data_IF_396167528981
#
_entry.id   IF_396167528981
#
_cell.length_a   1.000
_cell.length_b   1.000
_cell.length_c   1.000
_cell.angle_alpha   90.00
_cell.angle_beta   90.00
_cell.angle_gamma   90.00
#
_symmetry.space_group_name_H-M   'P 1'
#
loop_
_entity.id
_entity.type
_entity.pdbx_description
1 polymer ?
#
# COMPACT_ATOMS: atom_id res chain seq x y z
N UNK A 1 -33.70 22.43 3.41
CA UNK A 1 -33.56 21.22 2.50
C UNK A 1 -33.01 22.02 1.62
N UNK A 2 -31.26 22.26 1.97
CA UNK A 2 -30.36 22.36 0.61
C UNK A 2 -30.17 21.03 0.05
N UNK A 3 -30.63 21.23 -1.79
CA UNK A 3 -30.16 19.92 -2.73
C UNK A 3 -28.82 20.87 -3.03
N UNK A 4 -27.62 19.98 -2.20
CA UNK A 4 -26.65 20.42 -2.97
C UNK A 4 -26.89 19.77 -4.76
N UNK A 5 -26.62 20.77 -5.92
CA UNK A 5 -26.46 20.68 -6.75
C UNK A 5 -24.81 20.05 -7.42
N UNK A 6 -24.77 19.12 -7.84
CA UNK A 6 -23.77 18.52 -8.69
C UNK A 6 -23.51 18.63 -10.18
N UNK A 7 -22.84 19.54 -10.48
CA UNK A 7 -22.13 19.86 -11.36
C UNK A 7 -21.35 21.02 -12.33
N UNK A 8 -19.64 20.66 -12.55
CA UNK A 8 -18.98 21.55 -13.18
C UNK A 8 -18.51 20.77 -14.04
N UNK A 9 -19.14 21.44 -15.34
CA UNK A 9 -18.53 21.02 -16.76
C UNK A 9 -17.13 21.29 -17.27
N UNK A 10 -16.19 20.81 -17.47
CA UNK A 10 -15.08 20.89 -18.04
C UNK A 10 -14.91 20.79 -19.22
N UNK A 11 -14.93 21.40 -20.32
CA UNK A 11 -13.76 20.91 -21.46
C UNK A 11 -12.87 20.14 -21.07
N UNK A 12 -12.81 19.41 -21.27
CA UNK A 12 -11.55 18.15 -21.88
C UNK A 12 -10.72 18.99 -22.82
N UNK A 13 -9.09 19.29 -21.99
CA UNK A 13 -7.89 18.80 -22.65
C UNK A 13 -7.25 16.94 -22.20
N UNK A 14 -7.03 16.06 -23.49
CA UNK A 14 -6.52 14.57 -22.95
C UNK A 14 -4.75 14.87 -22.24
N UNK A 15 -5.18 15.72 -20.72
CA UNK A 15 -4.08 15.28 -20.09
C UNK A 15 -4.67 14.47 -18.94
N UNK A 16 -3.79 13.52 -18.58
CA UNK A 16 -4.43 12.59 -17.37
C UNK A 16 -4.87 13.64 -15.94
N UNK A 17 -6.19 13.08 -15.99
CA UNK A 17 -7.32 14.17 -14.98
C UNK A 17 -6.86 13.91 -13.27
N UNK A 18 -6.43 14.81 -12.65
CA UNK A 18 -6.21 14.58 -11.17
C UNK A 18 -6.98 13.73 -11.02
N UNK A 19 -6.50 12.59 -9.85
CA UNK A 19 -7.45 12.06 -9.01
C UNK A 19 -8.27 13.30 -7.84
N UNK A 20 -9.27 13.98 -8.53
CA UNK A 20 -9.74 14.60 -7.81
C UNK A 20 -10.62 14.43 -6.43
N UNK A 21 -10.43 15.44 -5.59
CA UNK A 21 -11.10 14.75 -4.31
C UNK A 21 -12.54 14.41 -4.21
N UNK A 22 -13.53 15.02 -4.92
CA UNK A 22 -14.91 14.77 -5.68
C UNK A 22 -14.88 13.41 -6.03
N UNK A 23 -13.71 12.54 -6.59
CA UNK A 23 -13.61 11.31 -7.09
C UNK A 23 -13.57 10.18 -5.87
N UNK A 24 -13.15 10.30 -4.39
CA UNK A 24 -12.79 9.54 -3.56
C UNK A 24 -13.74 9.04 -2.98
N UNK A 25 -14.79 8.31 -3.68
CA UNK A 25 -15.76 7.73 -2.91
C UNK A 25 -15.08 6.20 -2.21
N UNK A 26 -16.55 6.45 -0.98
CA UNK A 26 -16.25 5.11 -0.06
C UNK A 26 -16.45 3.58 -0.55
N UNK A 27 -16.77 3.80 -2.12
CA UNK A 27 -17.93 2.20 -2.80
C UNK A 27 -16.73 2.49 -3.99
N UNK A 28 -15.62 1.53 -4.20
CA UNK A 28 -15.21 1.18 -5.67
C UNK A 28 -16.61 0.22 -6.41
N UNK A 29 -17.30 -0.63 -5.87
CA UNK A 29 -18.49 -0.95 -6.06
C UNK A 29 -19.23 0.32 -6.26
N UNK A 30 -19.56 1.48 -6.36
CA UNK A 30 -20.34 2.44 -6.81
C UNK A 30 -19.79 2.93 -8.16
N UNK A 31 -19.07 3.14 -8.22
CA UNK A 31 -18.30 3.99 -9.34
C UNK A 31 -18.52 3.06 -10.84
N UNK A 32 -19.71 3.08 -11.43
CA UNK A 32 -20.17 2.34 -12.31
C UNK A 32 -20.11 2.83 -13.93
N UNK A 33 -19.42 4.10 -13.80
CA UNK A 33 -19.71 4.44 -15.36
C UNK A 33 -18.64 4.91 -16.10
N UNK A 34 -17.32 4.36 -15.73
CA UNK A 34 -15.96 4.47 -16.50
C UNK A 34 -15.14 3.15 -16.15
N UNK A 35 -15.71 1.83 -17.71
CA UNK A 35 -14.58 0.77 -17.59
C UNK A 35 -13.71 1.26 -16.82
N UNK A 36 -13.35 0.28 -15.77
CA UNK A 36 -12.87 0.26 -14.33
C UNK A 36 -11.36 0.33 -15.27
N UNK A 37 -10.88 1.54 -15.35
CA UNK A 37 -9.04 1.02 -15.70
C UNK A 37 -8.49 0.46 -14.77
N UNK A 38 -7.79 -0.77 -15.08
CA UNK A 38 -7.33 -1.54 -14.33
C UNK A 38 -6.30 -0.75 -13.16
N UNK A 39 -6.33 -1.00 -11.92
CA UNK A 39 -4.99 -0.66 -11.31
C UNK A 39 -3.75 -1.59 -11.75
N UNK A 40 -3.21 -1.25 -12.10
CA UNK A 40 -1.36 -2.37 -13.15
C UNK A 40 -0.48 -2.18 -11.99
N UNK A 41 0.71 -3.18 -11.72
CA UNK A 41 1.46 -3.65 -10.91
C UNK A 41 2.46 -3.36 -11.35
N UNK A 42 3.96 -2.99 -10.89
CA UNK A 42 4.79 -3.17 -11.21
C UNK A 42 5.98 -3.13 -10.29
N UNK A 43 6.92 -3.80 -10.59
CA UNK A 43 8.22 -4.18 -9.69
C UNK A 43 9.46 -3.06 -10.51
N UNK A 44 9.87 -2.13 -10.07
CA UNK A 44 10.76 -0.88 -9.74
C UNK A 44 11.91 -1.14 -9.06
N UNK A 45 12.64 -0.75 -10.12
CA UNK A 45 14.33 -0.56 -8.82
C UNK A 45 14.14 0.60 -7.95
N UNK A 46 15.59 -0.14 -6.92
CA UNK A 46 15.18 0.96 -5.54
C UNK A 46 15.59 2.51 -6.65
N UNK A 47 16.43 2.95 -7.27
CA UNK A 47 16.55 4.35 -8.11
C UNK A 47 15.24 5.15 -8.53
N UNK A 48 14.60 3.56 -9.40
CA UNK A 48 13.74 4.43 -9.70
C UNK A 48 12.15 4.57 -8.88
N UNK A 49 12.51 4.01 -8.21
CA UNK A 49 11.22 3.62 -6.57
C UNK A 49 11.28 5.07 -6.36
N UNK A 50 12.61 5.90 -5.72
CA UNK A 50 12.94 7.19 -5.11
C UNK A 50 12.63 8.42 -6.11
N UNK A 51 12.64 8.28 -7.59
CA UNK A 51 12.01 9.25 -8.28
C UNK A 51 10.46 8.89 -8.22
N UNK A 52 9.62 7.61 -8.26
CA UNK A 52 8.41 7.73 -7.87
C UNK A 52 7.41 8.19 -7.08
N UNK A 53 8.47 8.23 -5.93
CA UNK A 53 8.35 8.62 -4.49
C UNK A 53 7.96 9.93 -4.18
N UNK A 54 9.12 10.80 -4.80
CA UNK A 54 9.20 12.49 -4.97
C UNK A 54 8.11 12.49 -5.86
N UNK A 55 7.93 12.64 -7.22
CA UNK A 55 6.37 12.31 -7.79
C UNK A 55 5.67 12.21 -7.19
N UNK A 56 5.31 11.00 -6.52
CA UNK A 56 3.99 10.94 -6.13
C UNK A 56 3.56 12.15 -4.57
N UNK A 57 4.56 12.43 -4.02
CA UNK A 57 4.47 13.29 -2.80
C UNK A 57 3.98 15.14 -3.72
N UNK A 58 4.65 14.90 -4.57
CA UNK A 58 4.36 16.42 -5.12
C UNK A 58 3.00 16.53 -6.08
N UNK A 59 2.52 15.25 -6.53
CA UNK A 59 1.24 14.85 -7.48
C UNK A 59 -0.30 15.17 -5.94
N UNK A 60 0.02 14.49 -5.19
CA UNK A 60 -0.34 15.06 -3.66
C UNK A 60 -0.84 16.43 -3.81
N UNK A 61 0.08 16.87 -3.50
CA UNK A 61 0.34 18.16 -3.25
C UNK A 61 -0.40 19.81 -4.43
N UNK A 62 0.27 18.96 -5.73
CA UNK A 62 -0.47 19.50 -7.08
C UNK A 62 -1.88 19.46 -6.70
N UNK A 63 -2.42 18.31 -6.24
CA UNK A 63 -4.01 18.23 -6.61
C UNK A 63 -4.61 18.64 -6.21
N UNK A 64 -3.51 19.50 -4.95
CA UNK A 64 -4.33 19.80 -3.54
C UNK A 64 -4.54 19.28 -2.78
N UNK A 65 -3.98 18.25 -2.11
CA UNK A 65 -4.45 17.30 -1.43
C UNK A 65 -4.24 18.07 0.20
N UNK A 66 -2.98 19.16 0.25
CA UNK A 66 -2.70 19.98 1.63
C UNK A 66 -3.80 20.84 2.13
N UNK A 67 -4.04 20.63 3.57
CA UNK A 67 -4.76 21.32 3.90
C UNK A 67 -5.85 23.12 3.71
N UNK A 68 -6.65 22.31 3.91
CA UNK A 68 -8.18 23.73 3.46
C UNK A 68 -8.42 23.72 4.84
N UNK A 69 -7.73 24.68 5.73
CA UNK A 69 -7.90 25.32 6.61
C UNK A 69 -8.39 26.33 7.15
N UNK A 70 -9.40 26.76 6.18
CA UNK A 70 -10.35 27.51 6.70
C UNK A 70 -11.75 27.03 6.88
N UNK A 71 -11.77 27.42 8.00
CA UNK A 71 -13.17 27.42 9.19
C UNK A 71 -13.97 25.69 9.15
N UNK A 72 -14.24 25.07 10.44
CA UNK A 72 -14.62 24.39 10.80
C UNK A 72 -14.09 22.94 10.26
N UNK A 73 -13.41 22.07 10.55
CA UNK A 73 -13.69 21.04 9.95
C UNK A 73 -14.59 19.97 10.45
N UNK A 74 -15.37 19.17 9.84
CA UNK A 74 -16.26 18.28 10.13
C UNK A 74 -15.21 17.36 9.83
N UNK A 75 -16.11 16.08 10.09
CA UNK A 75 -15.31 14.57 10.84
C UNK A 75 -14.86 14.38 9.54
N UNK A 76 -15.12 14.36 8.65
CA UNK A 76 -14.87 13.81 7.52
C UNK A 76 -13.12 14.44 6.85
N UNK A 77 -13.41 15.87 6.63
CA UNK A 77 -12.43 16.58 6.70
C UNK A 77 -11.34 16.42 7.40
N UNK A 78 -11.58 16.36 8.80
CA UNK A 78 -10.73 15.44 9.31
C UNK A 78 -9.83 14.08 9.17
N UNK A 79 -10.71 13.18 8.89
CA UNK A 79 -10.34 12.36 8.67
C UNK A 79 -9.75 12.19 7.49
N UNK A 80 -9.76 13.20 6.07
CA UNK A 80 -9.14 12.96 4.82
C UNK A 80 -7.65 13.69 5.36
N UNK A 81 -7.34 14.72 6.12
CA UNK A 81 -6.16 15.17 6.45
C UNK A 81 -5.41 14.33 7.42
N UNK A 82 -5.99 13.88 7.80
CA UNK A 82 -5.07 12.41 8.79
C UNK A 82 -4.65 11.52 7.43
N UNK A 83 -5.40 11.05 6.78
CA UNK A 83 -4.77 10.39 5.55
C UNK A 83 -3.87 10.71 4.64
N UNK A 84 -4.08 12.21 4.20
CA UNK A 84 -2.85 12.71 3.95
C UNK A 84 -1.93 13.14 4.04
N UNK A 85 -1.61 13.50 5.58
CA UNK A 85 -0.30 13.37 6.70
C UNK A 85 0.34 12.11 6.12
N UNK A 86 -0.75 10.93 6.92
CA UNK A 86 -0.32 9.47 6.86
C UNK A 86 0.55 9.21 5.49
N UNK A 87 -0.11 9.27 4.53
CA UNK A 87 0.73 9.14 3.21
C UNK A 87 1.63 10.17 3.26
N UNK A 88 1.84 11.34 3.23
CA UNK A 88 3.22 12.32 3.16
C UNK A 88 4.30 11.59 4.06
N UNK A 89 4.08 11.24 5.37
CA UNK A 89 4.97 10.47 6.77
C UNK A 89 5.34 9.42 5.99
N UNK A 90 4.75 8.66 5.37
CA UNK A 90 4.72 7.29 5.03
C UNK A 90 5.96 7.03 3.61
N UNK A 91 5.55 8.22 2.78
CA UNK A 91 6.35 8.60 1.50
C UNK A 91 7.59 8.88 2.00
N UNK A 92 7.87 9.50 2.89
CA UNK A 92 8.78 10.15 3.24
C UNK A 92 9.56 9.14 4.31
N UNK A 93 9.28 8.23 4.82
CA UNK A 93 9.93 7.28 5.39
C UNK A 93 10.05 6.11 4.22
N UNK A 94 9.83 6.13 3.37
CA UNK A 94 10.01 5.29 2.83
C UNK A 94 11.38 5.88 1.81
N UNK A 95 11.39 6.75 1.54
CA UNK A 95 12.55 7.71 0.67
C UNK A 95 14.01 7.49 1.64
N UNK A 96 13.68 7.87 3.09
CA UNK A 96 14.67 7.54 3.69
C UNK A 96 15.37 6.08 3.60
N UNK A 97 14.32 5.42 3.79
CA UNK A 97 14.61 3.79 3.97
C UNK A 97 15.86 3.04 2.57
N UNK A 98 14.86 3.89 1.35
CA UNK A 98 15.53 3.51 -0.11
C UNK A 98 16.93 4.03 -0.09
N UNK A 99 16.79 5.76 -0.10
CA UNK A 99 18.04 5.93 0.44
C UNK A 99 19.55 5.87 0.97
N UNK A 100 19.29 4.94 2.46
CA UNK A 100 19.79 4.39 3.34
C UNK A 100 20.48 3.29 2.79
N UNK A 101 19.77 2.46 1.57
CA UNK A 101 20.42 0.95 1.18
C UNK A 101 21.05 1.89 -0.30
N UNK A 102 20.73 2.23 -0.66
CA UNK A 102 21.48 2.99 -1.72
C UNK A 102 23.06 3.50 -1.64
N UNK A 103 22.90 3.92 0.38
CA UNK A 103 24.31 4.50 0.22
C UNK A 103 24.59 3.02 0.79
N UNK A 104 24.59 1.53 0.32
CA UNK A 104 25.08 0.74 0.94
C UNK A 104 24.76 0.26 2.58
N UNK A 105 24.16 0.95 3.25
CA UNK A 105 23.94 0.83 4.31
C UNK A 105 22.64 -0.60 4.52
N UNK A 106 22.93 -1.65 4.99
CA UNK A 106 22.26 -2.80 5.13
C UNK A 106 22.90 -3.77 3.58
N UNK A 107 23.81 -4.43 3.48
CA UNK A 107 24.45 -4.88 2.49
C UNK A 107 23.25 -6.27 1.86
N UNK A 108 22.80 -7.30 3.42
CA UNK A 108 22.80 -8.05 3.54
C UNK A 108 20.95 -8.13 3.45
N UNK A 109 19.76 -7.28 3.29
CA UNK A 109 18.80 -7.28 2.69
C UNK A 109 18.55 -7.24 1.55
N UNK A 110 17.95 -7.43 0.42
CA UNK A 110 17.50 -6.91 -0.61
C UNK A 110 15.89 -6.57 -0.40
N UNK A 111 15.36 -5.93 -1.38
CA UNK A 111 14.56 -4.83 -1.26
C UNK A 111 13.85 -4.65 -2.29
N UNK A 112 12.36 -5.41 -2.63
CA UNK A 112 11.57 -5.16 -3.93
C UNK A 112 10.78 -4.49 -3.67
N UNK A 113 10.59 -3.21 -4.42
CA UNK A 113 9.78 -2.22 -4.40
C UNK A 113 8.34 -2.62 -5.34
N UNK A 114 7.57 -2.88 -5.00
CA UNK A 114 6.06 -2.89 -5.70
C UNK A 114 5.25 -1.52 -5.72
N UNK A 115 5.31 -1.41 -6.69
CA UNK A 115 4.04 0.24 -7.27
C UNK A 115 3.00 -0.03 -8.14
N UNK A 116 1.63 0.21 -7.87
CA UNK A 116 0.42 0.22 -7.88
C UNK A 116 -0.05 1.54 -8.79
N UNK A 117 -0.34 1.47 -10.35
CA UNK A 117 -0.65 2.39 -10.96
C UNK A 117 -1.89 2.40 -11.62
N UNK A 118 -2.46 3.90 -11.27
CA UNK A 118 -3.91 4.21 -12.04
C UNK A 118 -3.75 5.08 -13.02
N UNK A 119 -4.21 4.62 -14.39
CA UNK A 119 -3.83 5.18 -15.91
C UNK A 119 -2.30 6.37 -16.00
N UNK A 120 -1.23 5.12 -15.87
CA UNK A 120 0.22 5.51 -15.69
C UNK A 120 0.40 6.46 -14.17
N UNK A 121 -0.52 6.91 -13.48
CA UNK A 121 0.24 7.84 -12.29
C UNK A 121 0.29 6.79 -11.07
N UNK A 122 1.51 6.63 -10.77
CA UNK A 122 1.79 5.81 -9.32
C UNK A 122 0.87 6.34 -8.11
N UNK A 123 0.15 5.36 -7.47
CA UNK A 123 -0.98 5.42 -6.70
C UNK A 123 -0.88 4.40 -5.53
N UNK A 124 -0.21 4.04 -5.58
CA UNK A 124 0.36 2.85 -4.45
C UNK A 124 1.97 2.37 -4.42
N UNK A 125 2.79 2.35 -2.96
CA UNK A 125 4.12 1.58 -2.91
C UNK A 125 4.07 1.14 -1.98
N UNK A 126 4.61 -0.65 -2.06
CA UNK A 126 5.20 -1.23 -1.34
C UNK A 126 6.11 -1.40 -1.06
N UNK A 127 7.40 -1.75 -0.22
CA UNK A 127 8.40 -2.17 -0.01
C UNK A 127 8.69 -3.47 1.05
N UNK A 128 9.24 -3.97 0.30
CA UNK A 128 9.34 -5.70 0.93
C UNK A 128 10.80 -6.07 1.10
N UNK A 129 11.35 -6.17 2.61
CA UNK A 129 12.70 -6.54 2.92
C UNK A 129 12.58 -8.10 2.71
N UNK A 130 13.69 -8.82 2.34
CA UNK A 130 13.85 -10.04 1.96
C UNK A 130 15.60 -9.88 2.99
N UNK A 131 16.19 -10.91 4.10
CA UNK A 131 17.14 -10.71 4.67
C UNK A 131 17.72 -12.40 4.10
N UNK A 132 18.93 -12.09 3.77
CA UNK A 132 19.70 -13.28 3.42
C UNK A 132 19.61 -14.52 4.65
N UNK A 133 19.43 -15.68 4.14
CA UNK A 133 19.63 -16.65 5.01
C UNK A 133 20.92 -16.67 5.19
N UNK A 134 21.16 -16.41 6.74
CA UNK A 134 22.48 -16.69 7.71
C UNK A 134 22.21 -18.64 7.61
N UNK A 135 23.18 -19.35 7.11
CA UNK A 135 23.31 -20.74 7.54
C UNK A 135 23.47 -21.32 9.11
N UNK A 136 23.50 -20.02 10.23
CA UNK A 136 23.74 -20.46 11.30
C UNK A 136 22.93 -20.19 12.50
N UNK A 137 21.83 -19.49 11.79
CA UNK A 137 20.81 -18.95 13.24
C UNK A 137 20.31 -20.48 14.12
N UNK A 138 20.96 -20.43 15.33
CA UNK A 138 19.99 -21.59 16.32
C UNK A 138 18.94 -20.46 16.52
N UNK A 139 17.59 -21.44 16.31
CA UNK A 139 16.37 -21.12 16.22
C UNK A 139 15.72 -21.61 17.88
N UNK A 140 15.53 -20.10 18.70
CA UNK A 140 14.94 -20.18 19.81
C UNK A 140 13.56 -20.39 19.90
N UNK A 141 13.31 -19.91 18.88
CA UNK A 141 11.24 -20.56 18.73
C UNK A 141 10.81 -20.68 17.25
N UNK A 142 9.62 -21.75 16.99
CA UNK A 142 9.32 -21.56 15.70
C UNK A 142 8.76 -20.17 15.00
N UNK A 143 7.92 -19.49 15.81
CA UNK A 143 7.93 -18.09 15.28
C UNK A 143 9.15 -17.35 15.05
N UNK A 144 10.16 -17.27 16.27
CA UNK A 144 11.11 -16.50 15.47
C UNK A 144 11.64 -17.20 14.14
N UNK A 145 11.67 -18.63 13.92
CA UNK A 145 12.17 -18.98 12.53
C UNK A 145 11.44 -18.09 11.26
N UNK A 146 9.91 -18.18 11.37
CA UNK A 146 9.44 -17.84 10.83
C UNK A 146 9.13 -16.11 10.41
N UNK A 147 9.19 -15.21 11.38
CA UNK A 147 9.73 -13.67 11.18
C UNK A 147 11.64 -13.20 10.61
N UNK A 148 12.40 -14.70 10.90
CA UNK A 148 13.68 -14.37 10.40
C UNK A 148 13.72 -14.51 9.25
N UNK A 149 12.56 -15.84 7.70
CA UNK A 149 12.84 -16.03 7.26
C UNK A 149 11.58 -16.05 5.99
N UNK A 150 10.56 -14.96 6.85
CA UNK A 150 9.24 -14.54 5.78
C UNK A 150 10.44 -12.91 5.55
N UNK A 151 9.60 -12.51 4.30
CA UNK A 151 9.29 -10.96 3.62
C UNK A 151 8.78 -10.42 4.82
N UNK A 152 9.31 -8.87 5.03
CA UNK A 152 9.06 -7.76 6.20
C UNK A 152 8.36 -7.07 5.16
N UNK A 153 7.42 -6.47 5.35
CA UNK A 153 6.68 -5.48 5.00
C UNK A 153 7.16 -4.46 5.38
N UNK A 154 8.14 -3.50 5.29
CA UNK A 154 8.78 -1.81 5.95
C UNK A 154 7.94 -0.80 5.32
N UNK A 155 7.34 -0.80 4.51
CA UNK A 155 6.83 0.49 3.83
C UNK A 155 5.09 -0.11 3.28
N UNK A 156 4.41 0.54 3.83
CA UNK A 156 2.70 0.53 2.46
C UNK A 156 1.74 1.72 2.39
N UNK A 157 1.73 2.07 1.58
CA UNK A 157 1.20 3.35 1.15
C UNK A 157 0.27 3.30 0.08
N UNK A 158 -0.92 4.53 0.46
CA UNK A 158 -1.53 3.95 -1.09
C UNK A 158 -1.97 5.88 -1.05
N UNK A 159 -2.25 6.71 -2.28
CA UNK A 159 -2.57 7.76 -2.78
C UNK A 159 -3.62 8.06 -1.59
N UNK A 160 -4.24 8.89 -1.19
CA UNK A 160 -5.20 9.43 0.01
C UNK A 160 -6.86 9.47 -1.03
N UNK A 161 -6.61 9.68 -2.15
CA UNK A 161 -7.49 9.59 -3.10
C UNK A 161 -8.15 8.17 -3.29
N UNK A 162 -7.44 6.89 -3.03
CA UNK A 162 -7.37 5.64 -3.80
C UNK A 162 -7.75 4.54 -2.46
N UNK A 163 -9.28 4.43 -1.95
CA UNK A 163 -9.11 3.23 -1.52
C UNK A 163 -9.17 2.01 -2.03
N UNK A 164 -9.10 0.77 -1.17
CA UNK A 164 -8.61 -0.25 -1.36
C UNK A 164 -8.01 -0.85 -2.37
N UNK A 165 -7.35 -0.23 -2.81
CA UNK A 165 -6.19 -0.24 -3.59
C UNK A 165 -4.97 -1.31 -2.90
N UNK A 166 -5.14 -1.11 -1.58
CA UNK A 166 -3.80 -1.79 -0.95
C UNK A 166 -3.87 -3.14 -0.99
N UNK A 167 -5.25 -4.20 -1.18
CA UNK A 167 -5.11 -5.15 -1.44
C UNK A 167 -4.30 -5.51 -2.83
N UNK A 168 -4.14 -4.96 -4.07
CA UNK A 168 -3.73 -5.87 -4.89
C UNK A 168 -2.15 -5.76 -4.66
N UNK A 169 -1.61 -4.82 -3.72
CA UNK A 169 -0.29 -4.92 -3.26
C UNK A 169 0.48 -5.95 -2.36
N UNK A 170 -0.52 -5.80 -1.50
CA UNK A 170 -0.68 -7.40 -0.32
C UNK A 170 -0.63 -8.57 -0.75
N UNK A 171 -1.59 -8.84 -2.08
CA UNK A 171 -1.52 -10.01 -3.31
C UNK A 171 -0.07 -9.86 -3.34
N UNK A 172 0.13 -8.67 -4.39
CA UNK A 172 1.30 -9.13 -5.00
C UNK A 172 2.21 -9.35 -4.15
N UNK A 173 2.53 -9.24 -2.64
CA UNK A 173 3.72 -9.18 -2.10
C UNK A 173 3.46 -10.62 -1.53
N UNK A 174 2.02 -11.32 -1.20
CA UNK A 174 1.81 -12.80 -0.68
C UNK A 174 2.30 -13.24 -2.00
N UNK A 175 2.39 -13.17 -3.37
CA UNK A 175 3.17 -14.24 -4.47
C UNK A 175 4.29 -14.21 -4.93
N UNK A 176 4.47 -12.64 -4.27
CA UNK A 176 6.23 -12.48 -4.41
C UNK A 176 6.94 -13.70 -3.26
N UNK A 177 6.23 -13.33 -2.40
CA UNK A 177 6.67 -14.06 -1.05
C UNK A 177 6.86 -15.91 -1.20
N UNK A 178 5.81 -16.32 -2.26
CA UNK A 178 5.67 -17.55 -2.59
C UNK A 178 6.51 -17.76 -3.46
N UNK A 179 7.04 -17.12 -4.59
CA UNK A 179 8.21 -17.00 -5.59
C UNK A 179 9.44 -17.17 -4.90
N UNK A 180 9.90 -16.41 -3.66
CA UNK A 180 10.76 -16.67 -2.85
C UNK A 180 11.03 -18.05 -1.76
N UNK A 181 9.89 -19.07 -2.16
CA UNK A 181 9.95 -19.99 -1.18
C UNK A 181 9.43 -20.14 -0.03
N UNK A 182 8.82 -18.69 0.44
CA UNK A 182 8.12 -17.86 1.93
C UNK A 182 6.98 -18.56 2.36
N UNK A 183 6.47 -19.76 1.10
CA UNK A 183 5.10 -20.03 1.46
C UNK A 183 3.85 -18.99 1.10
N UNK A 184 4.29 -17.83 0.51
CA UNK A 184 3.27 -16.28 0.96
C UNK A 184 3.11 -15.99 1.89
N UNK A 185 4.01 -16.14 3.07
CA UNK A 185 3.94 -15.42 4.17
C UNK A 185 4.57 -14.98 4.40
N UNK A 186 3.78 -13.53 4.95
CA UNK A 186 4.39 -11.81 5.49
C UNK A 186 4.30 -11.61 6.37
N UNK A 187 5.32 -11.10 7.34
CA UNK A 187 5.06 -10.25 8.47
C UNK A 187 4.75 -8.86 8.30
N UNK A 188 4.63 -7.90 9.21
CA UNK A 188 4.94 -6.66 9.23
C UNK A 188 4.91 -5.58 10.68
N UNK A 189 5.44 -4.67 10.92
CA UNK A 189 5.42 -4.16 12.17
C UNK A 189 4.34 -2.60 11.85
N UNK A 190 3.01 -3.11 12.21
CA UNK A 190 2.31 -1.74 11.92
C UNK A 190 2.01 -0.80 12.70
N UNK A 191 1.85 0.01 12.38
CA UNK A 191 1.40 1.74 13.29
C UNK A 191 0.55 1.26 14.08
N UNK A 192 -0.59 1.60 15.44
CA UNK A 192 -1.74 1.40 16.29
C UNK A 192 -2.63 1.90 14.79
N UNK A 193 -2.91 2.53 13.66
CA UNK A 193 -3.87 3.17 13.15
C UNK A 193 -4.41 1.97 12.32
N UNK A 194 -2.84 1.59 11.74
CA UNK A 194 -2.75 0.32 10.20
C UNK A 194 -3.61 -1.01 11.18
N UNK A 195 -3.51 -1.37 12.50
CA UNK A 195 -3.41 -2.77 13.09
C UNK A 195 -5.13 -3.00 12.47
N UNK A 196 -6.06 -2.26 12.41
CA UNK A 196 -7.43 -2.76 11.72
C UNK A 196 -7.17 -3.39 10.28
N UNK A 197 -6.65 -2.29 9.37
CA UNK A 197 -6.57 -3.01 8.55
C UNK A 197 -5.61 -4.12 7.96
N UNK A 198 -4.42 -4.09 8.51
CA UNK A 198 -3.76 -5.52 8.69
C UNK A 198 -4.50 -6.86 9.09
N UNK A 199 -5.46 -6.34 10.18
CA UNK A 199 -6.14 -7.58 10.70
C UNK A 199 -7.58 -8.01 9.41
N UNK A 200 -8.12 -6.83 8.56
CA UNK A 200 -9.35 -6.81 7.13
C UNK A 200 -8.57 -7.64 6.54
N UNK A 201 -7.04 -7.68 6.37
CA UNK A 201 -6.31 -8.21 4.94
C UNK A 201 -5.95 -9.68 5.62
N UNK A 202 -6.36 -10.22 7.04
CA UNK A 202 -6.29 -11.54 7.34
C UNK A 202 -4.61 -11.59 7.88
N UNK A 203 -4.15 -10.69 8.46
CA UNK A 203 -2.84 -10.82 9.33
C UNK A 203 -3.14 -11.09 11.15
N UNK A 204 -2.61 -11.46 11.58
CA UNK A 204 -2.51 -12.17 13.01
C UNK A 204 -1.42 -11.30 13.66
N UNK A 205 -1.86 -10.69 14.71
CA UNK A 205 -1.11 -10.49 15.92
C UNK A 205 0.10 -11.35 16.86
N UNK A 206 1.26 -11.50 16.43
CA UNK A 206 2.20 -12.12 16.88
C UNK A 206 2.99 -11.39 17.76
N UNK A 207 3.00 -11.25 18.64
CA UNK A 207 4.23 -10.24 19.62
C UNK A 207 3.84 -8.61 19.89
N UNK A 208 4.92 -8.44 18.91
CA UNK A 208 5.18 -6.80 18.39
C UNK A 208 5.24 -6.47 16.99
N UNK A 209 4.54 -7.60 15.96
CA UNK A 209 4.59 -7.77 14.71
C UNK A 209 3.02 -8.45 14.26
N UNK A 210 2.31 -8.39 13.29
CA UNK A 210 1.60 -8.89 12.39
C UNK A 210 2.16 -9.79 11.35
N UNK A 211 1.65 -10.95 11.43
CA UNK A 211 2.10 -11.91 10.48
C UNK A 211 0.81 -12.25 9.50
N UNK A 212 0.92 -12.51 7.97
CA UNK A 212 0.13 -13.05 7.21
C UNK A 212 0.54 -14.49 6.61
N UNK A 213 -0.26 -15.22 7.19
CA UNK A 213 -0.46 -17.18 6.75
C UNK A 213 -1.55 -17.22 5.87
N UNK A 214 -1.38 -16.77 4.32
CA UNK A 214 -2.56 -17.54 3.27
C UNK A 214 -3.15 -18.69 3.23
N UNK A 215 -2.21 -19.42 3.53
CA UNK A 215 -2.64 -21.18 4.10
C UNK A 215 -3.40 -21.24 4.56
N UNK A 216 -4.99 -21.41 4.81
CA UNK A 216 -5.80 -22.06 5.64
C UNK A 216 -6.21 -20.51 6.27
N UNK A 217 -5.89 -19.32 5.49
CA UNK A 217 -6.77 -18.29 5.98
C UNK A 217 -7.80 -17.84 4.96
N UNK A 218 -9.50 -17.97 5.99
CA UNK A 218 -10.45 -18.02 4.82
C UNK A 218 -10.51 -16.56 3.97
N UNK A 219 -9.72 -15.59 4.56
CA UNK A 219 -9.63 -14.60 3.61
C UNK A 219 -9.03 -14.40 2.02
N UNK A 220 -8.22 -16.05 2.14
CA UNK A 220 -7.12 -16.13 0.87
C UNK A 220 -7.37 -17.86 0.24
N UNK A 221 -7.64 -17.34 -1.22
CA UNK A 221 -7.29 -18.22 -1.90
C UNK A 221 -6.44 -18.68 -2.82
N UNK A 222 -5.66 -20.00 -2.77
CA UNK A 222 -4.92 -20.59 -3.83
C UNK A 222 -5.48 -20.77 -5.07
N UNK A 223 -5.29 -19.98 -6.33
CA UNK A 223 -5.69 -20.42 -7.77
C UNK A 223 -5.11 -19.99 -8.77
N UNK A 224 -4.96 -20.82 -9.61
CA UNK A 224 -3.81 -21.09 -10.85
C UNK A 224 -2.39 -21.03 -10.43
N UNK A 225 -2.14 -20.98 -9.35
CA UNK A 225 -0.88 -21.29 -8.85
C UNK A 225 -0.11 -20.05 -8.16
N UNK A 226 -0.67 -19.09 -7.49
CA UNK A 226 -1.26 -18.49 -6.97
C UNK A 226 -1.68 -17.86 -5.53
N UNK A 227 -1.95 -16.80 -4.54
CA UNK A 227 -3.12 -16.84 -3.46
C UNK A 227 -3.72 -15.38 -4.54
N UNK A 228 -4.92 -15.67 -3.83
CA UNK A 228 -6.02 -14.20 -4.16
C UNK A 228 -6.41 -14.26 -3.10
N UNK A 229 -6.78 -12.72 -2.69
CA UNK A 229 -7.49 -12.40 -1.77
C UNK A 229 -9.26 -12.33 -1.89
N UNK A 230 -9.89 -13.38 -1.17
CA UNK A 230 -11.06 -13.16 -1.47
C UNK A 230 -11.92 -11.84 -0.59
N UNK A 231 -12.47 -11.37 -1.31
CA UNK A 231 -13.39 -10.03 -0.15
C UNK A 231 -14.37 -11.20 0.80
N UNK A 232 -14.56 -11.33 1.36
CA UNK A 232 -15.64 -11.57 2.23
C UNK A 232 -16.29 -10.29 2.73
N UNK A 233 -17.37 -10.23 2.55
CA UNK A 233 -18.67 -9.04 3.08
C UNK A 233 -17.76 -8.51 4.19
N UNK A 234 -17.59 -6.88 4.27
CA UNK A 234 -17.84 -6.14 5.34
C UNK A 234 -18.77 -5.70 5.71
#
# INVERSE_FOLDING_TARGET
MIFRSNSFDVKKKNIPSPLDRAQSSSDISSISLYPKAPITLKEESVLKTINIIYNMGNQIVMDGWENIFDQGLDEDKRKWQSRYEDTCDMLKCAYDVLNKKQEGRNPTTGYYCLISYFKWTPVGLLILAVKEKKSSDSFASVDAYFINHSPEILIFVTHPGIQNSGIILIEHAVNKSLQLGCAGVLHASPTGGAVRAYTNMGFVKTGRFMALKPAGNAKWEYQNGGYRFQCGGI
#
